data_IF_019379180243
#
_entry.id   IF_019379180243
#
_cell.length_a   1.000
_cell.length_b   1.000
_cell.length_c   1.000
_cell.angle_alpha   90.00
_cell.angle_beta   90.00
_cell.angle_gamma   90.00
#
_symmetry.space_group_name_H-M   'P 1'
#
loop_
_entity.id
_entity.type
_entity.pdbx_description
1 polymer ?
#
# COMPACT_ATOMS: atom_id res chain seq x y z
N UNK A 1 -6.71 -3.77 0.49
CA UNK A 1 -7.19 -2.90 -0.44
C UNK A 1 -7.83 -2.25 0.52
N UNK A 2 -7.71 -0.62 0.53
CA UNK A 2 -8.56 0.54 1.08
C UNK A 2 -9.54 1.28 -0.36
N UNK A 3 -10.45 1.07 0.34
CA UNK A 3 -11.61 1.67 -0.35
C UNK A 3 -12.13 2.98 -0.11
N UNK A 4 -12.92 4.20 -1.07
CA UNK A 4 -13.27 5.09 -0.61
C UNK A 4 -13.82 5.94 -2.09
N UNK A 5 -14.86 5.78 -2.41
CA UNK A 5 -15.30 6.12 -4.01
C UNK A 5 -15.12 6.03 -4.64
N UNK A 6 -14.87 4.52 -4.72
CA UNK A 6 -14.06 3.63 -5.92
C UNK A 6 -14.95 3.58 -7.02
N UNK A 7 -16.24 3.76 -7.65
CA UNK A 7 -16.55 3.19 -8.23
C UNK A 7 -16.26 2.83 -9.98
N UNK A 8 -15.48 4.05 -10.45
CA UNK A 8 -14.95 4.29 -11.35
C UNK A 8 -14.31 3.01 -11.83
N UNK A 9 -13.45 2.72 -11.42
CA UNK A 9 -11.94 1.64 -11.00
C UNK A 9 -12.12 0.40 -10.98
N UNK A 10 -12.65 0.28 -9.80
CA UNK A 10 -12.48 -1.00 -8.31
C UNK A 10 -12.76 -2.28 -9.29
N UNK A 11 -13.92 -2.47 -10.40
CA UNK A 11 -13.47 -3.58 -11.11
C UNK A 11 -11.89 -4.05 -11.50
N UNK A 12 -11.75 -3.15 -12.18
CA UNK A 12 -10.45 -3.65 -13.16
C UNK A 12 -9.35 -4.04 -12.06
N UNK A 13 -8.90 -3.05 -11.10
CA UNK A 13 -8.50 -3.72 -9.73
C UNK A 13 -9.09 -5.08 -9.28
N UNK A 14 -10.21 -4.87 -8.66
CA UNK A 14 -10.36 -6.39 -8.10
C UNK A 14 -10.29 -7.70 -9.07
N UNK A 15 -10.79 -7.21 -10.60
CA UNK A 15 -10.26 -8.63 -11.50
C UNK A 15 -9.01 -8.73 -11.52
N UNK A 16 -7.93 -7.78 -11.41
CA UNK A 16 -6.55 -8.17 -11.49
C UNK A 16 -5.72 -8.75 -10.21
N UNK A 17 -6.33 -8.68 -9.78
CA UNK A 17 -6.16 -9.50 -8.33
C UNK A 17 -6.84 -10.63 -7.85
N UNK A 18 -7.99 -10.80 -8.71
CA UNK A 18 -8.79 -12.01 -8.61
C UNK A 18 -7.89 -13.08 -9.48
N UNK A 19 -7.45 -12.48 -10.40
CA UNK A 19 -6.69 -13.35 -11.56
C UNK A 19 -5.00 -13.19 -11.62
N UNK A 20 -4.46 -13.35 -10.52
CA UNK A 20 -3.49 -13.40 -9.90
C UNK A 20 -2.96 -15.01 -10.48
N UNK A 21 -1.79 -14.90 -11.29
CA UNK A 21 -1.27 -16.66 -11.99
C UNK A 21 -0.22 -16.96 -10.52
N UNK A 22 0.01 -18.24 -10.43
CA UNK A 22 0.96 -18.95 -9.39
C UNK A 22 1.58 -19.84 -10.38
N UNK A 23 2.76 -20.18 -9.99
CA UNK A 23 3.31 -21.26 -10.30
C UNK A 23 2.89 -22.72 -10.00
N UNK A 24 3.02 -23.84 -11.63
CA UNK A 24 2.46 -24.93 -11.33
C UNK A 24 3.09 -25.66 -9.84
N UNK A 25 2.06 -26.06 -9.03
CA UNK A 25 2.51 -26.40 -7.63
C UNK A 25 2.85 -25.91 -6.15
N UNK A 26 2.19 -24.44 -6.95
CA UNK A 26 2.22 -23.16 -5.67
C UNK A 26 1.55 -23.40 -4.46
N UNK A 27 2.02 -23.25 -3.22
CA UNK A 27 1.31 -23.39 -1.89
C UNK A 27 0.65 -22.14 -1.62
N UNK A 28 0.53 -21.21 -2.43
CA UNK A 28 -0.24 -19.86 -2.24
C UNK A 28 -1.93 -19.88 -2.64
N UNK A 29 -2.37 -19.67 -1.62
CA UNK A 29 -4.01 -19.13 -1.74
C UNK A 29 -4.45 -17.12 -1.32
N UNK A 30 -5.21 -17.02 -2.42
CA UNK A 30 -5.23 -15.56 -2.25
C UNK A 30 -6.91 -15.03 -1.52
N UNK A 31 -6.71 -14.53 -0.40
CA UNK A 31 -7.64 -13.50 0.03
C UNK A 31 -7.66 -11.99 -0.41
N UNK A 32 -8.84 -11.46 -0.51
CA UNK A 32 -8.81 -10.07 -0.92
C UNK A 32 -9.82 -9.76 0.16
N UNK A 33 -8.89 -8.62 0.99
CA UNK A 33 -9.85 -8.41 2.32
C UNK A 33 -9.94 -6.58 2.22
N UNK A 34 -11.09 -6.20 1.35
CA UNK A 34 -11.33 -4.72 1.17
C UNK A 34 -11.82 -3.93 2.25
N UNK A 35 -11.08 -2.78 2.99
CA UNK A 35 -11.26 -2.32 4.12
C UNK A 35 -12.34 -0.40 3.49
N UNK A 36 -13.45 -0.86 3.44
CA UNK A 36 -14.34 0.46 2.57
C UNK A 36 -14.28 1.44 3.90
N UNK A 37 -13.99 2.79 3.62
CA UNK A 37 -13.88 3.98 4.13
C UNK A 37 -15.20 4.90 4.34
N UNK A 38 -16.52 4.01 4.67
CA UNK A 38 -18.08 4.27 4.45
C UNK A 38 -18.49 5.39 3.13
N UNK A 39 -17.92 4.44 1.63
CA UNK A 39 -18.70 4.67 0.88
C UNK A 39 -19.87 5.16 0.01
N UNK A 40 -19.79 6.19 -0.51
CA UNK A 40 -21.70 6.61 -0.55
C UNK A 40 -21.99 6.86 -2.14
N UNK A 41 -20.90 5.96 -2.99
CA UNK A 41 -21.15 5.55 -4.60
C UNK A 41 -21.56 4.41 -4.81
N UNK A 42 -21.18 3.75 -5.95
CA UNK A 42 -21.87 2.42 -6.18
C UNK A 42 -20.64 1.59 -5.51
N UNK A 43 -19.87 1.85 -5.21
CA UNK A 43 -18.21 0.98 -4.02
C UNK A 43 -18.95 -0.19 -3.86
N UNK A 44 -19.85 -0.41 -2.63
CA UNK A 44 -20.59 -1.60 -1.77
C UNK A 44 -20.88 -2.42 -2.91
N UNK A 45 -21.92 -2.14 -4.05
CA UNK A 45 -22.69 -2.63 -4.58
C UNK A 45 -21.92 -3.41 -6.00
N UNK A 46 -20.68 -2.58 -6.15
CA UNK A 46 -19.70 -3.05 -7.26
C UNK A 46 -18.99 -4.47 -6.36
N UNK A 47 -18.45 -4.65 -5.16
CA UNK A 47 -17.33 -5.55 -4.46
C UNK A 47 -18.91 -6.67 -3.98
N UNK A 48 -19.98 -6.17 -3.94
CA UNK A 48 -21.52 -7.46 -3.44
C UNK A 48 -21.35 -8.16 -5.30
N UNK A 49 -21.52 -7.45 -6.12
CA UNK A 49 -21.49 -8.16 -7.12
C UNK A 49 -20.98 -9.06 -7.45
N UNK A 50 -19.69 -9.59 -6.54
CA UNK A 50 -18.78 -10.53 -7.24
C UNK A 50 -19.19 -11.88 -6.69
N UNK A 51 -20.09 -12.08 -5.60
CA UNK A 51 -20.51 -13.16 -4.91
C UNK A 51 -18.77 -14.20 -5.00
N UNK A 52 -17.67 -13.78 -4.71
CA UNK A 52 -16.36 -14.41 -5.17
C UNK A 52 -15.95 -14.78 -3.64
N UNK A 53 -15.65 -15.92 -2.70
CA UNK A 53 -15.50 -16.48 -1.58
C UNK A 53 -13.96 -15.67 -0.70
N UNK A 54 -13.41 -15.26 -1.77
CA UNK A 54 -11.60 -14.66 -1.53
C UNK A 54 -12.28 -13.30 -0.95
N UNK A 55 -13.47 -12.79 -1.33
CA UNK A 55 -13.59 -11.19 -0.77
C UNK A 55 -13.90 -11.11 0.41
N UNK A 56 -13.54 -10.32 1.07
CA UNK A 56 -14.04 -10.18 2.75
C UNK A 56 -14.03 -8.86 2.74
N UNK A 57 -15.23 -8.04 2.97
CA UNK A 57 -15.51 -6.46 2.85
C UNK A 57 -15.54 -5.95 4.34
N UNK A 58 -14.56 -5.21 4.72
CA UNK A 58 -14.76 -4.70 6.58
C UNK A 58 -14.79 -3.23 6.26
N UNK A 59 -15.45 -2.75 7.50
CA UNK A 59 -16.04 -1.63 7.56
C UNK A 59 -15.02 -1.19 8.43
N UNK A 60 -14.65 0.55 7.50
CA UNK A 60 -14.24 1.51 8.29
C UNK A 60 -14.69 2.64 8.36
N UNK A 61 -14.82 3.46 9.18
CA UNK A 61 -14.99 5.15 9.36
C UNK A 61 -14.29 5.95 10.19
N UNK A 62 -13.27 6.90 9.05
CA UNK A 62 -12.46 7.82 9.54
C UNK A 62 -13.43 8.81 10.32
N UNK A 63 -13.46 9.06 11.63
CA UNK A 63 -14.15 10.11 12.30
C UNK A 63 -12.95 10.99 12.91
N UNK A 64 -11.71 10.80 12.58
CA UNK A 64 -10.30 11.83 12.67
C UNK A 64 -10.29 12.86 11.42
N UNK A 65 -10.08 14.29 12.02
CA UNK A 65 -9.64 15.06 11.06
C UNK A 65 -8.53 16.08 11.88
N UNK A 66 -7.53 16.57 10.23
CA UNK A 66 -6.32 17.10 10.46
C UNK A 66 -6.35 18.05 9.89
N UNK A 67 -5.27 19.32 10.15
CA UNK A 67 -5.87 20.15 9.55
C UNK A 67 -4.69 20.10 8.20
N UNK A 68 -3.67 19.55 8.50
CA UNK A 68 -2.89 18.77 7.15
C UNK A 68 -3.08 17.47 7.01
N UNK A 69 -2.83 17.02 5.55
CA UNK A 69 -2.52 15.67 5.00
C UNK A 69 -3.80 15.00 5.46
N UNK A 70 -5.17 15.49 5.51
CA UNK A 70 -5.97 14.93 6.31
C UNK A 70 -6.66 13.80 5.25
N UNK A 71 -6.91 13.43 3.96
CA UNK A 71 -6.42 12.78 3.36
C UNK A 71 -6.06 11.53 3.16
N UNK A 72 -4.57 11.97 3.11
CA UNK A 72 -3.09 11.21 3.57
C UNK A 72 -3.27 10.05 4.48
N UNK A 73 -3.95 11.05 5.69
CA UNK A 73 -4.09 10.20 6.92
C UNK A 73 -5.58 9.28 7.06
N UNK A 74 -6.35 9.81 6.67
CA UNK A 74 -7.24 9.30 6.81
C UNK A 74 -7.26 7.65 5.42
N UNK A 75 -6.71 8.02 4.73
CA UNK A 75 -6.32 6.80 3.59
C UNK A 75 -5.04 5.32 4.19
N UNK A 76 -4.31 6.31 5.50
CA UNK A 76 -3.52 5.29 6.13
C UNK A 76 -4.13 4.48 7.16
N UNK A 77 -5.15 5.58 7.52
CA UNK A 77 -6.23 4.55 8.94
C UNK A 77 -6.75 3.23 8.04
N UNK A 78 -7.18 3.38 6.91
CA UNK A 78 -8.52 2.26 6.27
C UNK A 78 -7.08 1.72 5.81
N UNK A 79 -5.83 1.98 5.38
CA UNK A 79 -4.96 0.47 4.95
C UNK A 79 -4.84 -0.22 6.31
N UNK A 80 -4.38 0.87 7.66
CA UNK A 80 -4.37 -0.03 9.02
C UNK A 80 -5.17 -0.59 9.48
N UNK A 81 -6.81 -0.62 8.83
CA UNK A 81 -7.91 -1.51 8.87
C UNK A 81 -8.01 -2.72 8.16
N UNK A 82 -7.82 -2.69 6.98
CA UNK A 82 -7.50 -3.98 6.52
C UNK A 82 -6.25 -4.49 6.31
N UNK A 83 -5.17 -4.18 6.89
CA UNK A 83 -3.95 -5.24 7.64
C UNK A 83 -4.14 -5.64 8.55
N UNK A 84 -4.54 -4.93 9.44
CA UNK A 84 -5.45 -6.05 10.65
C UNK A 84 -6.59 -7.03 10.79
N UNK A 85 -7.49 -6.66 9.93
CA UNK A 85 -7.97 -8.11 9.45
C UNK A 85 -7.56 -9.16 8.43
N UNK A 86 -6.26 -8.71 7.79
CA UNK A 86 -5.90 -9.84 6.65
C UNK A 86 -5.25 -10.92 7.30
N UNK A 87 -5.46 -12.54 7.12
CA UNK A 87 -5.15 -13.68 7.57
C UNK A 87 -3.63 -14.22 6.88
N UNK A 88 -3.30 -13.89 5.72
CA UNK A 88 -2.60 -14.36 4.97
C UNK A 88 -0.71 -14.19 5.45
N UNK A 89 -0.17 -15.12 5.01
CA UNK A 89 1.34 -15.00 5.18
C UNK A 89 1.81 -14.12 4.41
N UNK A 90 1.57 -13.49 3.93
CA UNK A 90 1.99 -11.89 2.82
C UNK A 90 1.19 -11.22 2.76
N UNK A 91 1.01 -9.98 2.77
CA UNK A 91 -0.05 -8.71 2.60
C UNK A 91 0.50 -7.87 1.51
N UNK A 92 -0.29 -7.97 0.55
CA UNK A 92 -0.36 -7.07 -0.65
C UNK A 92 -0.86 -5.62 -0.15
N UNK A 93 -0.14 -4.52 -0.23
CA UNK A 93 -1.35 -3.17 -0.10
C UNK A 93 -1.87 -2.65 -2.24
N UNK A 94 -3.00 -2.66 -1.48
CA UNK A 94 -3.52 -2.49 -3.10
C UNK A 94 -4.52 -0.93 -3.01
N UNK A 95 -4.29 0.21 -3.94
CA UNK A 95 -5.42 1.12 -3.94
C UNK A 95 -6.60 0.55 -5.18
N UNK A 96 -7.94 1.08 -5.08
CA UNK A 96 -8.71 0.82 -5.49
C UNK A 96 -8.92 1.14 -7.22
N UNK A 97 -7.62 1.95 -7.84
CA UNK A 97 -7.71 2.22 -9.18
C UNK A 97 -6.81 1.83 -9.99
N UNK A 98 -5.63 1.07 -9.50
CA UNK A 98 -4.67 0.39 -10.27
C UNK A 98 -4.86 -0.50 -10.95
N UNK A 99 -3.96 -1.17 -11.50
CA UNK A 99 -4.18 -3.00 -12.17
C UNK A 99 -3.08 -3.63 -12.09
N UNK A 100 -3.12 -4.80 -11.55
CA UNK A 100 -1.58 -5.50 -11.30
C UNK A 100 -2.19 -6.62 -12.25
N UNK A 101 -0.41 -6.80 -12.95
CA UNK A 101 -0.06 -8.02 -13.68
C UNK A 101 -0.18 -9.02 -12.97
N UNK A 102 -0.49 -10.35 -13.63
CA UNK A 102 -0.70 -11.95 -13.27
C UNK A 102 0.14 -12.05 -12.00
N UNK A 103 1.08 -11.59 -12.46
CA UNK A 103 2.59 -12.31 -11.52
C UNK A 103 3.34 -11.34 -10.39
N UNK A 104 2.29 -10.30 -10.11
CA UNK A 104 2.78 -9.29 -9.28
C UNK A 104 3.44 -10.20 -7.92
N UNK A 105 2.10 -11.30 -7.38
CA UNK A 105 1.97 -11.47 -6.10
C UNK A 105 3.34 -12.72 -6.50
N UNK A 106 3.61 -13.80 -6.87
CA UNK A 106 3.96 -15.00 -7.33
C UNK A 106 5.46 -14.24 -7.50
N UNK A 107 6.29 -13.46 -8.02
CA UNK A 107 7.10 -12.67 -8.44
C UNK A 107 7.49 -12.09 -6.63
N UNK A 108 6.89 -11.39 -5.87
CA UNK A 108 7.20 -10.36 -4.80
C UNK A 108 7.05 -11.49 -4.05
N UNK A 109 6.50 -12.45 -3.84
CA UNK A 109 6.43 -13.65 -2.78
C UNK A 109 8.12 -14.67 -2.86
N UNK A 110 8.48 -14.75 -4.48
CA UNK A 110 9.42 -14.84 -4.24
C UNK A 110 10.99 -14.67 -3.83
N UNK A 111 10.46 -13.24 -3.87
CA UNK A 111 11.55 -12.18 -3.53
C UNK A 111 11.80 -12.60 -1.93
N UNK A 112 10.35 -12.03 -1.14
CA UNK A 112 10.48 -12.40 -0.42
C UNK A 112 11.15 -13.64 0.63
N UNK A 113 10.86 -14.85 0.06
CA UNK A 113 10.95 -15.93 0.29
C UNK A 113 12.55 -15.85 0.51
N UNK A 114 12.93 -15.78 -0.60
CA UNK A 114 14.83 -15.54 -0.88
C UNK A 114 15.62 -15.07 0.61
N UNK A 115 14.51 -13.85 0.99
CA UNK A 115 15.55 -13.12 1.58
C UNK A 115 14.66 -13.19 3.11
N UNK A 116 14.13 -14.14 2.90
CA UNK A 116 13.74 -14.67 4.95
C UNK A 116 12.94 -13.42 5.09
N UNK A 117 11.83 -12.97 4.55
CA UNK A 117 10.95 -12.09 4.42
C UNK A 117 11.45 -10.43 4.60
N UNK A 118 10.31 -9.65 4.75
CA UNK A 118 10.31 -8.21 5.34
C UNK A 118 9.45 -7.48 4.36
N UNK A 119 9.88 -6.35 3.74
CA UNK A 119 9.07 -5.56 2.78
C UNK A 119 9.64 -5.61 1.44
N UNK A 120 8.82 -6.71 0.06
CA UNK A 120 9.60 -6.06 -1.27
C UNK A 120 8.18 -4.93 -1.72
N UNK A 121 9.01 -4.12 -2.59
CA UNK A 121 8.58 -3.03 -3.16
C UNK A 121 9.05 -3.47 -4.83
N UNK A 122 7.96 -3.40 -5.89
CA UNK A 122 7.92 -3.72 -6.83
C UNK A 122 7.64 -3.09 -8.03
N UNK A 123 8.82 -2.40 -8.96
CA UNK A 123 8.68 -1.89 -9.75
C UNK A 123 7.15 -1.67 -10.54
N UNK A 124 6.77 -0.27 -11.40
CA UNK A 124 5.41 -0.39 -11.60
C UNK A 124 5.44 0.33 -13.64
N UNK A 125 4.80 0.18 -14.11
CA UNK A 125 4.14 0.91 -15.11
C UNK A 125 3.39 1.79 -14.65
N UNK A 126 3.38 3.49 -15.09
CA UNK A 126 2.53 4.53 -15.37
C UNK A 126 1.68 4.36 -16.44
N UNK A 127 0.55 4.79 -15.99
CA UNK A 127 -0.52 4.28 -17.31
C UNK A 127 -1.83 5.55 -16.87
N UNK A 128 -2.55 6.64 -17.92
CA UNK A 128 -3.49 7.07 -17.96
C UNK A 128 -4.65 6.78 -17.54
N UNK A 129 -5.72 7.66 -17.77
CA UNK A 129 -7.07 7.04 -17.35
C UNK A 129 -7.66 5.77 -18.13
N UNK A 130 -7.30 5.75 -18.63
CA UNK A 130 -7.13 3.99 -20.13
C UNK A 130 -6.55 3.45 -19.90
N UNK A 131 -5.17 3.48 -18.64
CA UNK A 131 -4.45 2.67 -18.84
C UNK A 131 -3.14 2.21 -20.04
N UNK A 132 -3.53 3.05 -20.58
CA UNK A 132 -2.70 3.44 -22.02
C UNK A 132 -1.33 3.87 -21.13
N UNK A 133 -0.08 3.02 -20.98
CA UNK A 133 1.32 3.23 -20.75
C UNK A 133 2.06 4.25 -21.14
N UNK A 134 2.44 5.48 -19.97
CA UNK A 134 2.69 6.55 -20.24
C UNK A 134 3.99 7.03 -19.43
N UNK A 135 4.74 5.78 -18.93
CA UNK A 135 6.15 5.73 -18.41
C UNK A 135 6.42 4.44 -17.77
N UNK A 136 7.40 4.39 -16.80
CA UNK A 136 7.72 3.56 -16.20
C UNK A 136 8.67 3.80 -14.87
N UNK A 137 8.44 3.15 -13.85
CA UNK A 137 8.85 3.59 -12.37
C UNK A 137 9.67 2.14 -11.96
N UNK A 138 11.43 2.68 -12.39
CA UNK A 138 12.19 1.72 -11.39
C UNK A 138 12.39 2.27 -10.35
N UNK A 139 12.87 1.13 -9.34
CA UNK A 139 13.80 1.59 -8.23
C UNK A 139 15.07 1.57 -7.96
N UNK A 140 16.19 2.31 -7.75
CA UNK A 140 17.27 2.36 -7.84
C UNK A 140 17.70 2.47 -6.19
N UNK A 141 18.36 1.36 -5.96
CA UNK A 141 19.23 0.51 -4.70
C UNK A 141 19.70 1.73 -4.44
N UNK A 142 19.24 2.52 -3.62
CA UNK A 142 19.76 4.28 -2.89
C UNK A 142 19.99 4.50 -1.22
N UNK A 143 21.39 4.90 -1.27
CA UNK A 143 21.93 5.25 0.02
C UNK A 143 21.45 5.39 1.06
N UNK A 144 21.35 5.18 2.27
CA UNK A 144 20.42 5.59 2.94
C UNK A 144 20.53 6.95 3.49
N UNK A 145 22.33 7.50 3.58
CA UNK A 145 22.86 8.87 4.00
C UNK A 145 22.20 9.74 2.91
N UNK A 146 21.85 9.39 1.62
CA UNK A 146 21.45 10.34 0.56
C UNK A 146 19.90 10.77 0.35
N UNK A 147 19.29 10.11 1.14
CA UNK A 147 17.43 10.29 0.95
C UNK A 147 16.99 11.04 2.03
N UNK A 148 16.70 12.64 1.76
CA UNK A 148 15.49 12.67 2.24
C UNK A 148 14.13 12.46 2.31
N UNK A 149 13.88 11.49 0.62
CA UNK A 149 12.74 11.29 0.32
C UNK A 149 13.20 9.56 0.02
N UNK A 150 12.34 8.89 0.98
CA UNK A 150 11.68 7.28 0.12
C UNK A 150 10.62 7.85 -0.84
N UNK A 151 10.86 7.58 -1.77
CA UNK A 151 9.60 7.76 -2.82
C UNK A 151 9.22 6.35 -2.78
N UNK A 152 7.90 6.20 -2.26
CA UNK A 152 7.46 5.16 -1.40
C UNK A 152 5.73 5.21 -2.42
N UNK A 153 5.33 3.86 -2.69
CA UNK A 153 4.24 3.88 -3.32
C UNK A 153 3.70 2.37 -2.51
N UNK A 154 2.81 3.07 -1.80
CA UNK A 154 2.12 2.21 -1.28
C UNK A 154 1.37 0.79 -2.00
N UNK A 155 0.93 0.66 -2.77
CA UNK A 155 0.48 -0.24 -3.69
C UNK A 155 1.06 -0.66 -4.30
N UNK A 156 2.63 -0.29 -4.13
CA UNK A 156 3.75 -2.04 -4.55
C UNK A 156 4.45 -2.70 -3.59
N UNK A 157 3.53 -2.53 -2.45
CA UNK A 157 4.50 -3.47 -1.61
C UNK A 157 3.77 -4.76 -1.13
N UNK A 158 4.82 -5.63 -1.11
CA UNK A 158 4.32 -7.19 -0.37
C UNK A 158 5.13 -7.04 1.00
N UNK A 159 4.49 -7.55 1.89
CA UNK A 159 4.88 -7.34 3.24
C UNK A 159 4.74 -9.08 3.82
N UNK A 160 5.92 -9.57 4.42
CA UNK A 160 5.53 -10.56 5.20
C UNK A 160 5.42 -10.64 6.69
N UNK A 161 4.20 -11.82 6.93
CA UNK A 161 3.64 -11.62 8.13
C UNK A 161 4.86 -11.42 9.45
N UNK A 162 5.99 -11.49 9.35
CA UNK A 162 6.62 -11.67 10.63
C UNK A 162 7.37 -10.20 11.14
N UNK A 163 6.76 -9.21 9.92
CA UNK A 163 7.36 -7.83 10.27
C UNK A 163 6.57 -6.82 10.44
N UNK A 164 5.06 -7.42 10.57
CA UNK A 164 3.85 -7.00 11.26
C UNK A 164 4.02 -6.43 12.50
N UNK A 165 4.85 -7.08 13.46
CA UNK A 165 4.68 -6.41 14.71
C UNK A 165 5.53 -5.37 15.15
N UNK A 166 6.40 -4.94 14.06
CA UNK A 166 7.19 -3.39 14.57
C UNK A 166 6.62 -2.66 13.27
N UNK A 167 5.47 -2.76 12.58
CA UNK A 167 4.25 -2.21 11.74
C UNK A 167 3.09 -1.68 12.39
N UNK A 168 2.40 -2.75 12.81
CA UNK A 168 1.32 -2.70 13.17
C UNK A 168 1.15 -2.28 14.88
N UNK A 169 -0.24 -2.14 15.19
CA UNK A 169 -1.02 -0.85 14.42
C UNK A 169 -0.50 0.08 13.59
N UNK A 170 -0.32 0.97 12.53
CA UNK A 170 -0.39 2.18 11.69
C UNK A 170 -0.14 3.19 13.16
N UNK A 171 1.22 3.84 13.26
CA UNK A 171 0.85 5.17 13.87
C UNK A 171 -0.37 6.02 13.46
N UNK A 172 -1.52 6.97 14.41
CA UNK A 172 -2.02 8.04 13.67
C UNK A 172 -1.47 9.32 14.29
N UNK A 173 -1.31 9.95 13.83
CA UNK A 173 -1.36 10.33 12.30
C UNK A 173 -0.34 10.01 11.81
N UNK A 174 -0.04 8.81 10.33
CA UNK A 174 1.03 8.72 9.84
C UNK A 174 0.77 8.28 8.35
N UNK A 175 2.03 8.44 7.62
CA UNK A 175 2.37 8.53 6.01
C UNK A 175 2.53 6.44 5.76
N UNK A 176 1.49 5.74 5.76
CA UNK A 176 1.92 4.39 5.86
C UNK A 176 2.73 3.56 5.19
N UNK A 177 2.71 4.66 3.32
CA UNK A 177 4.03 3.55 3.04
C UNK A 177 5.19 4.35 3.32
N UNK A 178 5.41 5.31 3.56
CA UNK A 178 6.54 5.79 4.28
C UNK A 178 6.73 5.67 5.78
N UNK A 179 6.06 5.37 6.15
CA UNK A 179 6.23 4.38 7.70
C UNK A 179 6.67 3.12 7.90
N UNK A 180 6.21 2.40 6.76
CA UNK A 180 6.36 0.90 6.36
C UNK A 180 7.85 0.56 5.38
N UNK A 181 7.99 1.29 4.65
CA UNK A 181 9.01 1.46 3.87
C UNK A 181 10.40 1.98 4.95
N UNK A 182 10.45 2.91 5.76
CA UNK A 182 11.30 3.45 6.87
C UNK A 182 11.43 2.21 8.12
N UNK A 183 10.37 1.45 8.42
CA UNK A 183 10.55 0.36 9.54
C UNK A 183 11.56 -0.54 8.89
N UNK A 184 11.29 -0.99 7.54
CA UNK A 184 11.88 -2.56 6.75
C UNK A 184 13.28 -1.94 6.77
N UNK A 185 13.49 -0.66 6.20
CA UNK A 185 15.03 -0.22 6.18
C UNK A 185 15.53 -0.47 7.40
N UNK A 186 15.16 0.12 8.72
CA UNK A 186 15.83 0.18 9.53
C UNK A 186 16.06 -1.21 10.25
N UNK A 187 15.08 -2.34 9.68
CA UNK A 187 15.60 -3.58 10.19
C UNK A 187 16.42 -4.46 9.00
N UNK A 188 16.91 -3.19 8.23
CA UNK A 188 17.53 -4.34 7.38
C UNK A 188 16.93 -5.43 6.47
N UNK A 189 15.56 -5.00 6.00
CA UNK A 189 14.24 -6.31 5.78
C UNK A 189 13.92 -5.59 4.56
N UNK A 190 13.91 -4.45 3.47
CA UNK A 190 13.34 -3.83 2.52
C UNK A 190 14.15 -4.59 1.21
N UNK A 191 13.43 -4.76 0.31
CA UNK A 191 13.77 -5.84 -1.07
C UNK A 191 13.16 -4.75 -1.94
N UNK A 192 13.63 -4.78 -3.11
CA UNK A 192 13.25 -4.00 -4.64
C UNK A 192 13.37 -5.36 -5.90
N UNK A 193 12.42 -5.37 -6.26
CA UNK A 193 12.12 -6.11 -7.18
C UNK A 193 11.81 -4.97 -8.53
N UNK A 194 12.94 -5.24 -9.58
CA UNK A 194 13.08 -4.01 -10.95
C UNK A 194 12.26 -4.87 -11.74
N UNK A 195 10.75 -6.02 -11.49
CA UNK A 195 10.03 -6.21 -12.81
C UNK A 195 8.81 -5.46 -12.30
N UNK A 196 8.11 -5.05 -13.39
CA UNK A 196 7.14 -3.96 -13.79
C UNK A 196 5.77 -5.15 -12.87
N UNK A 197 5.10 -4.80 -11.86
CA UNK A 197 4.53 -5.92 -11.75
C UNK A 197 2.81 -5.28 -11.52
N UNK A 198 2.79 -3.79 -11.82
CA UNK A 198 1.16 -3.17 -12.05
C UNK A 198 1.36 -2.22 -12.62
N UNK A 199 0.21 -1.66 -13.53
CA UNK A 199 0.27 0.16 -14.00
C UNK A 199 -0.32 0.99 -12.99
N UNK A 200 0.15 1.75 -12.64
CA UNK A 200 -0.11 3.14 -11.56
C UNK A 200 -0.98 3.76 -12.36
N UNK A 201 -2.45 4.10 -12.58
CA UNK A 201 -3.28 4.77 -12.73
C UNK A 201 -3.08 6.36 -12.53
N UNK A 202 -2.56 7.15 -13.69
CA UNK A 202 -2.80 8.81 -13.52
C UNK A 202 -4.05 9.35 -14.22
N UNK A 203 -5.19 9.60 -13.51
CA UNK A 203 -5.89 10.34 -13.62
C UNK A 203 -5.38 12.08 -13.79
N UNK A 204 -4.91 12.55 -13.09
CA UNK A 204 -4.73 13.84 -12.19
C UNK A 204 -5.08 14.09 -11.74
N UNK A 205 -6.74 13.88 -11.33
CA UNK A 205 -7.50 14.34 -10.47
C UNK A 205 -8.23 13.55 -9.32
N UNK A 206 -7.54 12.15 -8.98
CA UNK A 206 -8.11 11.56 -7.88
C UNK A 206 -6.87 11.35 -7.00
N UNK A 207 -5.77 11.59 -7.58
CA UNK A 207 -4.55 11.22 -6.41
C UNK A 207 -4.76 11.80 -5.28
N UNK A 208 -4.75 11.22 -4.60
CA UNK A 208 -4.79 11.66 -2.82
C UNK A 208 -2.73 12.75 -2.66
N UNK A 209 -2.44 12.56 -3.76
CA UNK A 209 -0.76 13.37 -3.83
C UNK A 209 -1.05 15.24 -4.72
N UNK A 210 -1.97 14.84 -5.00
CA UNK A 210 -2.48 16.13 -6.10
C UNK A 210 -3.11 17.20 -4.78
N UNK A 211 -3.92 16.74 -4.40
CA UNK A 211 -4.66 17.63 -2.94
C UNK A 211 -3.60 18.68 -2.69
N UNK A 212 -3.13 19.67 -3.18
CA UNK A 212 -1.97 20.55 -2.42
C UNK A 212 -1.45 20.67 -1.15
N UNK A 213 -1.82 19.46 -0.52
CA UNK A 213 -1.63 19.62 0.77
C UNK A 213 -0.46 19.38 1.53
N UNK A 214 0.69 18.83 0.11
CA UNK A 214 1.85 18.61 0.32
C UNK A 214 2.84 20.10 -0.06
N UNK A 215 2.07 20.82 -0.47
CA UNK A 215 3.25 22.11 -0.77
C UNK A 215 2.72 23.15 -0.07
N UNK A 216 1.35 23.47 0.56
CA UNK A 216 1.00 23.93 1.91
C UNK A 216 1.04 23.88 3.31
N UNK A 217 1.99 22.85 3.35
CA UNK A 217 1.98 22.57 5.20
C UNK A 217 3.51 23.43 5.32
N UNK A 218 3.27 23.74 6.46
CA UNK A 218 4.70 24.59 7.09
C UNK A 218 5.68 23.46 7.17
N UNK A 219 7.18 24.17 6.84
CA UNK A 219 8.11 23.24 7.29
C UNK A 219 8.48 22.42 8.89
N UNK A 220 7.74 23.41 9.52
CA UNK A 220 7.30 22.65 10.68
C UNK A 220 7.02 21.52 11.08
N UNK A 221 6.02 21.59 10.28
CA UNK A 221 4.99 20.62 10.51
C UNK A 221 5.34 19.39 10.51
N UNK A 222 6.37 19.30 8.60
CA UNK A 222 6.79 18.45 7.93
C UNK A 222 7.78 17.78 8.72
N UNK A 223 8.37 18.68 9.40
CA UNK A 223 9.57 18.00 10.36
C UNK A 223 9.39 17.19 11.62
N UNK A 224 8.09 17.78 12.08
CA UNK A 224 7.56 17.31 13.36
C UNK A 224 6.82 16.00 13.07
N UNK A 225 6.43 15.69 12.11
CA UNK A 225 5.56 14.24 11.59
C UNK A 225 6.84 13.37 11.32
N UNK A 226 7.90 13.62 10.91
CA UNK A 226 9.06 13.17 10.27
C UNK A 226 9.68 12.71 11.83
N UNK A 227 9.98 13.64 12.89
CA UNK A 227 10.62 13.03 13.99
C UNK A 227 9.81 12.26 14.33
N UNK A 228 8.69 12.62 15.20
CA UNK A 228 7.49 11.52 14.98
C UNK A 228 7.72 10.33 14.83
N UNK A 229 6.85 9.69 13.64
CA UNK A 229 7.85 9.07 13.06
C UNK A 229 8.92 8.20 13.54
N UNK A 230 10.15 8.36 12.80
CA UNK A 230 11.70 8.02 13.03
C UNK A 230 12.08 7.56 14.79
N UNK A 231 11.19 8.23 15.52
CA UNK A 231 11.00 8.27 17.56
C UNK A 231 9.96 6.83 17.64
N UNK A 232 8.91 6.63 17.18
CA UNK A 232 8.05 5.56 17.21
C UNK A 232 8.95 3.95 15.90
N UNK A 233 9.42 4.35 15.51
CA UNK A 233 10.15 3.36 14.40
C UNK A 233 11.23 3.04 15.68
N UNK A 234 12.43 3.54 15.55
CA UNK A 234 13.11 3.34 16.94
C UNK A 234 12.73 2.80 18.30
N UNK A 235 11.34 3.41 18.51
CA UNK A 235 11.08 3.02 20.36
C UNK A 235 10.53 1.26 20.10
N UNK A 236 9.68 1.40 18.41
CA UNK A 236 9.32 -0.39 18.09
C UNK A 236 10.36 -1.09 17.78
N UNK A 237 11.12 -0.90 17.36
CA UNK A 237 12.68 -2.01 17.01
C UNK A 237 13.38 -1.96 17.84
N UNK A 238 13.41 -1.55 19.05
CA UNK A 238 14.18 -1.32 20.45
C UNK A 238 13.31 -2.27 20.92
N UNK A 239 12.14 -1.96 21.22
CA UNK A 239 11.12 -2.67 22.14
C UNK A 239 10.25 -4.06 21.37
N UNK A 240 10.77 -4.68 20.82
CA UNK A 240 10.31 -5.50 19.99
C UNK A 240 10.89 -6.70 19.25
N UNK A 241 12.61 -6.23 19.15
CA UNK A 241 13.51 -6.96 19.44
C UNK A 241 14.05 -7.86 20.08
#
# INVERSE_FOLDING_TARGET
>A
MATYNGERYLREQIDSILNQEFKENSDLELELVISDDNSTDNTLRIIESYHDIRIRVVSHKNTKRYRYYNSVFACAANFGNAIAHARGEYIFLSDQDDVWYPWKIDRSVSVLRENGGGVVAAAFDMGDGELNKTGEVRFVKQNFFRHHYISTYGFSYGISKEILKYIMPLPEPSIHDVYIAATAIRLGKYHLLNESCAIHRWTGVHNVSKEGAVNTTPQLVRLYYRMRMWIIIMWRVWSRS
#
